data_IF_259622111888
#
_entry.id   IF_259622111888
#
_cell.length_a   1.000
_cell.length_b   1.000
_cell.length_c   1.000
_cell.angle_alpha   90.00
_cell.angle_beta   90.00
_cell.angle_gamma   90.00
#
_symmetry.space_group_name_H-M   'P 1'
#
loop_
_entity.id
_entity.type
_entity.pdbx_description
1 polymer ?
#
# COMPACT_ATOMS: atom_id res chain seq x y z
N UNK A 1 -4.05 -6.89 -17.71
CA UNK A 1 -4.59 -6.77 -16.31
C UNK A 1 -6.11 -6.20 -16.57
N UNK A 2 -7.00 -6.64 -15.44
CA UNK A 2 -8.27 -6.33 -15.52
C UNK A 2 -8.69 -4.78 -15.53
N UNK A 3 -9.74 -4.29 -16.54
CA UNK A 3 -10.01 -2.88 -16.30
C UNK A 3 -10.00 -2.15 -14.49
N UNK A 4 -10.55 -3.12 -13.72
CA UNK A 4 -10.68 -2.82 -12.24
C UNK A 4 -9.43 -2.60 -11.85
N UNK A 5 -8.60 -3.21 -11.73
CA UNK A 5 -6.80 -3.35 -11.41
C UNK A 5 -6.34 -2.29 -11.78
N UNK A 6 -6.65 -1.75 -13.18
CA UNK A 6 -6.10 -0.86 -13.62
C UNK A 6 -6.51 0.61 -13.32
N UNK A 7 -7.91 0.94 -12.52
CA UNK A 7 -8.65 1.73 -12.42
C UNK A 7 -7.94 1.91 -10.79
N UNK A 8 -7.83 0.93 -10.28
CA UNK A 8 -7.39 0.68 -8.77
C UNK A 8 -6.42 1.58 -8.30
N UNK A 9 -5.23 1.24 -9.35
CA UNK A 9 -4.07 1.79 -9.66
C UNK A 9 -3.95 3.17 -9.79
N UNK A 10 -5.27 3.38 -10.84
CA UNK A 10 -4.80 4.46 -10.95
C UNK A 10 -5.37 5.74 -9.86
N UNK A 11 -6.37 5.09 -8.85
CA UNK A 11 -6.85 5.92 -7.66
C UNK A 11 -5.87 6.35 -6.79
N UNK A 12 -5.10 4.74 -6.73
CA UNK A 12 -3.43 4.58 -5.64
C UNK A 12 -3.05 5.51 -6.27
N UNK A 13 -2.56 6.13 -7.41
CA UNK A 13 -1.69 6.83 -7.66
C UNK A 13 -1.67 8.19 -6.97
N UNK A 14 -2.60 8.83 -6.72
CA UNK A 14 -2.86 9.68 -6.02
C UNK A 14 -2.98 9.71 -4.49
N UNK A 15 -2.79 8.89 -4.08
CA UNK A 15 -2.51 8.40 -2.35
C UNK A 15 -2.78 7.19 -1.97
N UNK A 16 -2.86 6.80 -0.55
CA UNK A 16 -3.71 5.70 0.34
C UNK A 16 -5.21 6.13 0.15
N UNK A 17 -6.06 4.64 0.09
CA UNK A 17 -7.19 4.78 0.09
C UNK A 17 -7.66 3.77 0.25
N UNK A 18 -9.08 3.70 1.68
CA UNK A 18 -9.46 2.32 2.00
C UNK A 18 -10.11 1.65 1.45
N UNK A 19 -10.67 0.54 1.66
CA UNK A 19 -11.84 0.07 0.73
C UNK A 19 -12.84 0.68 0.44
N UNK A 20 -13.72 0.80 1.30
CA UNK A 20 -14.47 1.67 1.34
C UNK A 20 -14.48 2.62 0.07
N UNK A 21 -12.84 3.89 0.14
CA UNK A 21 -13.29 4.79 -0.64
C UNK A 21 -13.35 4.20 -1.93
N UNK A 22 -12.63 3.22 -2.12
CA UNK A 22 -12.27 1.93 -3.78
C UNK A 22 -13.88 1.65 -4.41
N UNK A 23 -14.53 1.29 -3.32
CA UNK A 23 -16.09 1.01 -3.82
C UNK A 23 -16.82 1.95 -3.91
N UNK A 24 -17.37 2.97 -3.18
CA UNK A 24 -17.76 4.01 -3.80
C UNK A 24 -17.52 5.23 -4.97
N UNK A 25 -16.20 5.32 -5.29
CA UNK A 25 -15.49 5.73 -6.44
C UNK A 25 -15.67 5.01 -7.41
N UNK A 26 -15.51 3.35 -7.24
CA UNK A 26 -15.87 3.05 -8.77
C UNK A 26 -16.71 2.14 -9.05
N UNK A 27 -17.55 2.34 -7.99
CA UNK A 27 -19.15 1.78 -8.06
C UNK A 27 -19.08 0.32 -8.30
N UNK A 28 -18.03 -0.69 -8.06
CA UNK A 28 -18.07 -1.97 -7.53
C UNK A 28 -18.09 -2.87 -6.14
N UNK A 29 -18.14 -3.95 -6.22
CA UNK A 29 -18.89 -4.29 -5.55
C UNK A 29 -17.71 -5.46 -4.71
N UNK A 30 -17.69 -5.84 -3.56
CA UNK A 30 -16.45 -5.94 -2.79
C UNK A 30 -15.87 -7.12 -3.44
N UNK A 31 -16.79 -8.28 -3.68
CA UNK A 31 -15.93 -9.20 -4.72
C UNK A 31 -14.92 -9.03 -6.08
N UNK A 32 -15.76 -7.95 -6.10
CA UNK A 32 -14.66 -7.68 -7.55
C UNK A 32 -13.97 -6.68 -6.87
N UNK A 33 -13.69 -5.85 -6.37
CA UNK A 33 -12.59 -5.02 -5.47
C UNK A 33 -10.98 -5.92 -4.84
N UNK A 34 -11.72 -7.12 -4.24
CA UNK A 34 -10.98 -7.85 -3.81
C UNK A 34 -10.39 -9.07 -4.93
N UNK A 35 -11.10 -9.44 -6.12
CA UNK A 35 -9.87 -10.02 -6.65
C UNK A 35 -8.93 -9.07 -7.64
N UNK A 36 -9.61 -7.29 -7.78
CA UNK A 36 -8.82 -6.87 -8.25
C UNK A 36 -7.57 -6.51 -7.82
N UNK A 37 -7.73 -6.15 -6.33
CA UNK A 37 -6.44 -5.99 -5.43
C UNK A 37 -5.60 -7.00 -5.37
N UNK A 38 -6.34 -8.33 -5.09
CA UNK A 38 -5.41 -9.52 -5.83
C UNK A 38 -4.60 -9.68 -6.42
N UNK A 39 -4.86 -9.00 -8.12
CA UNK A 39 -4.70 -9.08 -9.34
C UNK A 39 -3.27 -8.16 -9.09
N UNK A 40 -3.75 -7.21 -8.19
CA UNK A 40 -2.72 -5.96 -8.56
C UNK A 40 -1.25 -6.56 -7.40
N UNK A 41 -1.50 -7.76 -6.60
CA UNK A 41 -0.49 -8.42 -5.88
C UNK A 41 0.61 -7.50 -5.29
N UNK A 42 1.78 -7.72 -5.60
CA UNK A 42 3.06 -6.92 -5.15
C UNK A 42 2.96 -5.45 -5.47
N UNK A 43 2.34 -4.84 -6.26
CA UNK A 43 2.12 -3.59 -6.49
C UNK A 43 1.01 -2.89 -5.37
N UNK A 44 0.45 -3.21 -4.77
CA UNK A 44 0.11 -2.54 -3.84
C UNK A 44 0.88 -2.84 -2.02
N UNK A 45 0.58 -2.28 -1.47
CA UNK A 45 0.87 -2.04 0.19
C UNK A 45 -0.57 -2.08 0.82
N UNK A 46 -0.91 -3.21 1.63
CA UNK A 46 -2.09 -2.68 3.40
C UNK A 46 -1.63 -2.12 3.64
N UNK A 47 -1.91 -1.45 4.24
CA UNK A 47 -1.11 -0.41 6.03
C UNK A 47 -2.41 -0.64 6.68
N UNK A 48 -1.83 -0.66 7.90
CA UNK A 48 -3.02 -0.70 9.09
C UNK A 48 -3.46 -1.41 9.22
N UNK A 49 -4.55 -1.78 10.56
CA UNK A 49 -4.93 -2.76 11.26
C UNK A 49 -6.54 -2.96 11.12
N UNK A 50 -7.06 -4.08 10.75
CA UNK A 50 -8.94 -4.22 11.08
C UNK A 50 -9.90 -3.20 10.20
N UNK A 51 -10.26 -2.13 11.42
CA UNK A 51 -11.00 -1.30 10.07
C UNK A 51 -10.53 0.13 9.60
N UNK A 52 -8.96 -0.07 10.03
CA UNK A 52 -8.16 1.11 9.45
C UNK A 52 -7.36 1.20 8.41
N UNK A 53 -7.30 -0.13 7.66
CA UNK A 53 -6.61 -0.99 6.71
C UNK A 53 -6.68 0.36 5.51
N UNK A 54 -5.47 0.55 5.28
CA UNK A 54 -5.94 1.34 3.57
C UNK A 54 -5.19 0.48 2.78
N UNK A 55 -4.84 0.36 1.07
CA UNK A 55 -4.22 0.42 0.28
C UNK A 55 -3.15 1.34 -0.21
N UNK A 56 -2.33 1.13 -0.62
CA UNK A 56 -1.12 2.10 -1.36
C UNK A 56 -0.68 1.81 -2.23
N UNK A 57 -0.29 2.61 -3.16
CA UNK A 57 0.48 2.09 -4.40
C UNK A 57 1.95 1.55 -4.24
N UNK A 58 3.04 1.02 -4.25
CA UNK A 58 4.27 1.08 -4.42
C UNK A 58 4.53 2.13 -5.44
N UNK A 59 5.99 2.67 -4.93
CA UNK A 59 6.66 3.61 -5.96
C UNK A 59 7.49 2.85 -6.71
N UNK A 60 7.60 2.70 -7.86
CA UNK A 60 8.20 1.65 -8.59
C UNK A 60 8.75 3.16 -9.57
N UNK A 61 8.46 4.12 -9.57
CA UNK A 61 9.23 5.00 -10.20
C UNK A 61 10.51 6.15 -9.92
N UNK A 62 10.44 6.22 -8.47
CA UNK A 62 12.11 6.91 -7.93
C UNK A 62 12.88 5.13 -7.74
N UNK A 63 12.44 4.44 -7.75
CA UNK A 63 13.30 3.03 -7.84
C UNK A 63 14.16 3.00 -6.43
N UNK A 64 13.43 3.28 -5.05
CA UNK A 64 13.71 3.28 -3.96
C UNK A 64 13.36 1.84 -3.54
N UNK A 65 14.69 1.09 -2.76
CA UNK A 65 14.16 -0.10 -2.40
C UNK A 65 13.20 -0.06 -1.27
N UNK A 66 12.97 -1.82 -0.60
CA UNK A 66 12.16 -1.09 0.65
C UNK A 66 13.27 -1.20 1.70
N UNK A 67 13.41 -0.04 2.84
CA UNK A 67 14.41 0.32 3.78
C UNK A 67 14.19 -0.41 4.57
N UNK A 68 15.24 -1.30 5.53
CA UNK A 68 15.25 -1.52 6.83
C UNK A 68 15.23 -0.80 7.74
N UNK A 69 14.34 -0.99 9.05
CA UNK A 69 14.80 0.27 10.01
C UNK A 69 14.73 -0.11 11.25
N UNK A 70 15.98 0.17 11.91
CA UNK A 70 16.65 -0.53 13.28
C UNK A 70 16.34 0.91 14.33
N UNK A 71 15.72 0.35 15.37
CA UNK A 71 16.32 0.99 16.33
C UNK A 71 17.39 0.77 17.49
N UNK A 72 18.19 1.89 18.18
CA UNK A 72 18.97 1.37 19.17
C UNK A 72 18.29 1.33 20.48
N UNK A 73 18.22 0.03 21.17
CA UNK A 73 17.61 -0.44 22.62
C UNK A 73 18.20 0.91 23.68
N UNK A 74 17.90 0.66 25.01
CA UNK A 74 17.82 1.33 26.10
C UNK A 74 19.22 1.13 26.63
N UNK A 75 20.38 -0.17 26.03
CA UNK A 75 21.37 -1.03 26.43
C UNK A 75 22.41 -0.89 25.02
N UNK A 76 22.14 0.03 24.09
CA UNK A 76 22.96 0.28 23.47
C UNK A 76 22.55 -0.72 21.84
N UNK A 77 22.16 -1.59 21.94
CA UNK A 77 21.84 -3.12 20.96
C UNK A 77 20.86 -2.50 19.68
N UNK A 78 21.39 -2.77 18.34
CA UNK A 78 20.34 -2.63 17.22
C UNK A 78 19.47 -3.50 17.23
N UNK A 79 18.47 -3.22 17.01
CA UNK A 79 17.09 -4.02 17.30
C UNK A 79 16.45 -3.85 15.52
N UNK A 80 15.81 -4.32 15.17
CA UNK A 80 14.88 -5.01 14.01
C UNK A 80 13.65 -4.13 14.45
N UNK A 81 13.39 -2.65 13.55
CA UNK A 81 12.36 -2.16 13.88
C UNK A 81 10.90 -1.84 12.88
N UNK A 82 11.29 -2.33 11.42
CA UNK A 82 10.12 -2.96 10.23
C UNK A 82 10.68 -2.29 9.28
N UNK A 83 10.13 -2.07 8.16
CA UNK A 83 10.69 -2.01 6.49
C UNK A 83 9.48 -0.74 6.29
N UNK A 84 10.58 0.38 6.02
CA UNK A 84 9.60 1.24 5.21
C UNK A 84 9.94 0.82 3.44
N UNK A 85 8.33 0.64 3.23
CA UNK A 85 7.86 0.72 1.56
C UNK A 85 8.22 2.10 1.01
N UNK A 86 8.49 2.25 -0.11
CA UNK A 86 7.77 3.98 -0.56
C UNK A 86 6.47 3.35 -1.56
N UNK A 87 6.00 4.63 -1.41
CA UNK A 87 4.34 4.37 -1.96
C UNK A 87 4.23 5.91 -2.47
N UNK A 88 2.97 5.73 -3.63
CA UNK A 88 2.91 7.39 -3.95
C UNK A 88 1.95 7.62 -3.71
N UNK A 89 1.52 9.38 -3.62
CA UNK A 89 2.61 9.69 -4.74
C UNK A 89 3.83 9.72 -4.50
N UNK A 90 4.18 10.28 -2.81
CA UNK A 90 4.98 10.24 -2.27
C UNK A 90 5.46 9.61 -0.91
N UNK A 91 6.29 9.40 -0.49
CA UNK A 91 6.94 8.91 0.94
C UNK A 91 6.48 7.37 1.12
N UNK A 92 6.62 6.81 2.33
CA UNK A 92 7.11 5.87 2.78
C UNK A 92 5.77 5.41 3.85
N UNK A 93 5.70 3.87 3.66
CA UNK A 93 4.82 3.45 5.07
C UNK A 93 5.39 2.48 5.64
N UNK A 94 4.99 1.63 6.43
CA UNK A 94 5.58 0.53 7.91
C UNK A 94 3.99 -0.45 7.75
#
# INVERSE_FOLDING_TARGET
MSSHADAIRLQLASGPLAARQLLDSLGISQPTLSRALAELGGEIVRLGAARSIQYALRDGLHGLPDMPVYRVDVAGKIRSLGTLVPVRPDGFVM
#
